data_IF_283714930454
#
_entry.id   IF_283714930454
#
_cell.length_a   1.000
_cell.length_b   1.000
_cell.length_c   1.000
_cell.angle_alpha   90.00
_cell.angle_beta   90.00
_cell.angle_gamma   90.00
#
_symmetry.space_group_name_H-M   'P 1'
#
loop_
_entity.id
_entity.type
_entity.pdbx_description
1 polymer ?
#
# COMPACT_ATOMS: atom_id res chain seq x y z
N UNK A 1 -53.08 -7.30 -30.67
CA UNK A 1 -52.35 -6.92 -29.78
C UNK A 1 -51.21 -8.07 -29.30
N UNK A 2 -50.45 -8.40 -30.35
CA UNK A 2 -49.40 -9.16 -30.46
C UNK A 2 -48.07 -8.23 -29.92
N UNK A 3 -47.63 -8.86 -28.51
CA UNK A 3 -46.54 -8.04 -27.68
C UNK A 3 -45.48 -8.92 -27.97
N UNK A 4 -44.53 -8.44 -28.63
CA UNK A 4 -43.13 -9.00 -28.89
C UNK A 4 -42.48 -8.46 -27.76
N UNK A 5 -41.60 -9.08 -26.37
CA UNK A 5 -41.15 -9.03 -25.80
C UNK A 5 -39.89 -9.49 -26.11
N UNK A 6 -38.94 -8.84 -27.00
CA UNK A 6 -36.74 -9.15 -27.10
C UNK A 6 -36.48 -8.99 -25.97
N UNK A 7 -36.23 -10.54 -25.27
CA UNK A 7 -34.93 -10.38 -24.03
C UNK A 7 -33.70 -9.42 -24.74
N UNK A 8 -33.37 -8.69 -24.10
CA UNK A 8 -31.78 -8.51 -23.93
C UNK A 8 -30.70 -9.02 -23.01
N UNK A 9 -30.29 -10.18 -23.53
CA UNK A 9 -29.46 -10.86 -22.82
C UNK A 9 -28.03 -9.49 -22.51
N UNK A 10 -28.08 -8.97 -21.52
CA UNK A 10 -27.06 -8.12 -20.82
C UNK A 10 -25.96 -8.70 -20.15
N UNK A 11 -24.66 -9.04 -21.28
CA UNK A 11 -23.22 -10.21 -20.89
C UNK A 11 -23.13 -8.97 -19.42
N UNK A 12 -23.12 -9.27 -18.73
CA UNK A 12 -22.49 -8.75 -17.07
C UNK A 12 -20.85 -9.10 -17.60
N UNK A 13 -19.62 -8.44 -18.08
CA UNK A 13 -18.42 -8.65 -18.47
C UNK A 13 -18.10 -8.41 -16.82
N UNK A 14 -18.12 -9.48 -16.06
CA UNK A 14 -17.43 -9.40 -14.94
C UNK A 14 -15.63 -8.60 -15.32
N UNK A 15 -16.00 -7.77 -14.28
CA UNK A 15 -14.50 -6.67 -14.66
C UNK A 15 -14.05 -7.64 -13.19
N UNK A 16 -12.95 -8.28 -13.59
CA UNK A 16 -12.11 -9.10 -12.66
C UNK A 16 -10.93 -8.12 -12.83
N UNK A 17 -11.11 -7.70 -11.11
CA UNK A 17 -10.25 -6.46 -10.58
C UNK A 17 -9.35 -7.06 -10.56
N UNK A 18 -8.12 -7.34 -11.00
CA UNK A 18 -7.08 -7.47 -11.31
C UNK A 18 -6.39 -7.13 -9.75
N UNK A 19 -5.99 -7.86 -9.37
CA UNK A 19 -5.17 -7.60 -7.84
C UNK A 19 -3.74 -7.02 -8.38
N UNK A 20 -3.47 -6.04 -7.59
CA UNK A 20 -2.52 -5.44 -8.42
C UNK A 20 -0.90 -6.56 -7.94
N UNK A 21 -0.16 -6.96 -8.97
CA UNK A 21 0.73 -8.22 -8.94
C UNK A 21 1.96 -7.80 -7.67
N UNK A 22 1.70 -8.54 -7.39
CA UNK A 22 2.99 -9.01 -5.72
C UNK A 22 4.15 -7.95 -6.38
N UNK A 23 4.66 -6.93 -5.20
CA UNK A 23 6.04 -6.36 -5.48
C UNK A 23 7.30 -7.43 -5.72
N UNK A 24 8.22 -7.09 -6.60
CA UNK A 24 9.47 -7.84 -6.59
C UNK A 24 10.35 -7.86 -4.96
N UNK A 25 10.54 -9.46 -5.08
CA UNK A 25 11.02 -9.90 -4.18
C UNK A 25 12.14 -9.13 -3.39
N UNK A 26 12.83 -8.84 -4.61
CA UNK A 26 14.43 -7.56 -3.87
C UNK A 26 13.72 -6.62 -3.87
N UNK A 27 13.02 -5.84 -4.23
CA UNK A 27 12.51 -4.89 -3.51
C UNK A 27 11.88 -4.39 -2.58
N UNK A 28 11.08 -5.64 -2.04
CA UNK A 28 10.39 -5.95 -1.00
C UNK A 28 11.38 -5.86 0.32
N UNK A 29 12.82 -6.88 0.03
CA UNK A 29 13.43 -6.97 0.97
C UNK A 29 14.59 -6.00 0.83
N UNK A 30 15.07 -5.18 0.32
CA UNK A 30 15.54 -3.95 0.12
C UNK A 30 14.65 -2.71 0.93
N UNK A 31 13.19 -2.82 0.41
CA UNK A 31 12.44 -1.67 1.47
C UNK A 31 12.90 -2.11 2.93
N UNK A 32 12.31 -3.06 2.97
CA UNK A 32 12.04 -3.38 4.55
C UNK A 32 13.63 -3.40 5.68
N UNK A 33 14.77 -3.45 4.21
CA UNK A 33 16.06 -3.42 5.38
C UNK A 33 16.45 -2.06 5.40
N UNK A 34 16.03 -0.90 4.78
CA UNK A 34 16.22 0.27 4.69
C UNK A 34 15.37 0.83 5.74
N UNK A 35 14.25 0.54 5.82
CA UNK A 35 13.33 1.45 6.64
C UNK A 35 13.72 0.86 8.15
N UNK A 36 13.90 -0.24 8.42
CA UNK A 36 14.17 -0.73 9.70
C UNK A 36 15.67 -0.18 10.25
N UNK A 37 16.62 0.14 9.37
CA UNK A 37 17.73 0.46 9.57
C UNK A 37 17.41 1.95 9.89
N UNK A 38 16.78 2.86 9.05
CA UNK A 38 16.38 4.51 9.61
C UNK A 38 15.56 4.67 10.81
N UNK A 39 14.67 3.19 11.04
CA UNK A 39 13.58 3.11 11.84
C UNK A 39 14.29 3.47 13.49
N UNK A 40 15.42 2.05 13.17
CA UNK A 40 16.08 1.95 14.60
C UNK A 40 17.51 3.83 15.04
N UNK A 41 17.90 3.82 13.58
CA UNK A 41 18.55 5.09 13.55
C UNK A 41 17.65 6.27 13.79
N UNK A 42 16.32 6.16 14.31
CA UNK A 42 15.45 6.94 15.06
C UNK A 42 15.11 6.97 16.27
N UNK A 43 15.99 5.94 17.03
CA UNK A 43 15.30 5.13 18.45
C UNK A 43 13.95 4.03 18.77
N UNK A 44 13.76 3.73 17.43
CA UNK A 44 12.99 2.22 17.71
C UNK A 44 13.58 1.05 18.07
N UNK A 45 13.23 0.34 18.97
CA UNK A 45 13.80 -1.04 19.02
C UNK A 45 13.87 -1.89 17.66
N UNK A 46 14.54 -3.28 17.69
CA UNK A 46 14.42 -4.30 16.64
C UNK A 46 13.28 -4.99 16.19
N UNK A 47 12.11 -4.50 17.49
CA UNK A 47 11.22 -5.57 17.03
C UNK A 47 10.15 -4.31 16.60
N UNK A 48 9.77 -3.20 17.08
CA UNK A 48 8.59 -2.29 16.35
C UNK A 48 9.40 -1.68 15.27
N UNK A 49 10.89 -1.45 15.01
CA UNK A 49 11.24 -1.11 13.63
C UNK A 49 10.68 -1.96 12.97
N UNK A 50 10.65 -3.60 13.11
CA UNK A 50 10.35 -4.82 12.19
C UNK A 50 8.87 -4.55 11.87
N UNK A 51 8.07 -4.64 12.73
CA UNK A 51 6.42 -3.99 12.68
C UNK A 51 6.05 -2.59 12.60
N UNK A 52 6.54 -1.37 12.36
CA UNK A 52 6.92 -0.65 11.70
C UNK A 52 6.74 -0.60 10.11
N UNK A 53 8.04 -1.01 9.55
CA UNK A 53 7.92 -1.61 8.32
C UNK A 53 7.57 -2.14 7.32
N UNK A 54 6.92 -3.45 8.26
CA UNK A 54 6.16 -4.75 7.39
C UNK A 54 5.10 -4.02 7.49
N UNK A 55 4.15 -3.21 8.40
CA UNK A 55 2.84 -2.42 8.41
C UNK A 55 3.16 -1.78 7.36
N UNK A 56 3.69 -1.20 7.20
CA UNK A 56 3.87 -0.02 5.77
C UNK A 56 4.07 -0.25 4.73
N UNK A 57 4.76 -1.77 4.29
CA UNK A 57 4.95 -2.19 3.19
C UNK A 57 3.78 -2.67 2.76
N UNK A 58 3.13 -3.45 3.67
CA UNK A 58 1.76 -4.03 4.12
C UNK A 58 1.12 -3.22 3.26
N UNK A 59 0.64 -1.98 3.28
CA UNK A 59 -0.61 -1.10 3.56
C UNK A 59 0.30 -0.40 1.84
N UNK A 60 1.05 -0.15 1.50
CA UNK A 60 1.49 0.37 0.89
C UNK A 60 0.72 -0.97 -0.70
N UNK A 61 0.95 -2.26 -0.34
CA UNK A 61 0.92 -3.11 -1.12
C UNK A 61 -0.54 -3.49 -1.14
N UNK A 62 -1.53 -3.10 -0.43
CA UNK A 62 -2.83 -3.01 -0.35
C UNK A 62 -3.13 -1.80 -1.16
N UNK A 63 -2.85 -0.47 -1.22
CA UNK A 63 -3.20 0.50 -1.88
C UNK A 63 -2.76 0.84 -2.88
N UNK A 64 -1.41 0.44 -3.81
CA UNK A 64 -0.94 0.71 -4.70
C UNK A 64 -0.50 -0.46 -5.23
N UNK A 65 -0.19 -0.50 -6.79
CA UNK A 65 0.31 -1.53 -7.45
C UNK A 65 1.71 -0.97 -7.53
N UNK A 66 2.52 -1.52 -7.70
CA UNK A 66 4.13 -1.24 -7.78
C UNK A 66 4.47 -0.14 -8.67
N UNK A 67 3.67 0.15 -9.50
CA UNK A 67 4.06 1.06 -10.97
C UNK A 67 3.60 2.10 -9.98
N UNK A 68 2.53 2.14 -9.15
CA UNK A 68 1.75 3.53 -8.79
C UNK A 68 2.99 3.93 -7.52
N UNK A 69 3.06 2.77 -6.71
CA UNK A 69 3.93 3.25 -5.37
C UNK A 69 4.97 4.04 -6.05
N UNK A 70 5.82 3.74 -6.99
CA UNK A 70 7.28 4.15 -7.46
C UNK A 70 6.74 5.57 -8.12
N UNK A 71 5.24 5.76 -8.65
CA UNK A 71 4.90 7.04 -9.05
C UNK A 71 4.95 8.29 -7.65
N UNK A 72 3.91 7.37 -6.64
CA UNK A 72 3.64 8.11 -5.50
C UNK A 72 4.98 8.66 -5.27
N UNK A 73 6.28 7.69 -5.23
CA UNK A 73 7.09 8.01 -3.99
C UNK A 73 8.30 8.91 -5.31
N UNK A 74 8.25 9.06 -6.32
CA UNK A 74 9.17 9.88 -6.65
C UNK A 74 8.39 11.08 -6.93
N UNK A 75 7.40 11.46 -6.99
CA UNK A 75 6.84 12.42 -7.18
C UNK A 75 6.58 13.45 -5.52
N UNK A 76 6.56 12.75 -4.72
CA UNK A 76 6.13 13.37 -3.48
C UNK A 76 7.37 14.34 -2.87
N UNK A 77 8.64 14.12 -3.54
CA UNK A 77 10.02 15.59 -3.27
C UNK A 77 9.08 16.95 -3.92
N UNK A 78 8.20 17.10 -4.80
CA UNK A 78 7.38 18.28 -5.84
C UNK A 78 5.56 18.46 -5.86
N UNK A 79 5.15 17.10 -4.97
CA UNK A 79 3.81 16.98 -4.74
C UNK A 79 3.45 17.07 -3.17
N UNK A 80 3.02 17.56 -2.53
CA UNK A 80 2.72 17.68 -1.13
C UNK A 80 1.58 16.81 -0.85
N UNK A 81 0.66 16.23 -1.82
CA UNK A 81 0.04 15.92 -1.48
C UNK A 81 0.17 14.41 -1.73
N UNK A 82 1.38 14.15 -2.74
CA UNK A 82 2.15 12.58 -2.60
C UNK A 82 2.33 12.15 -1.57
N UNK A 83 2.98 13.27 -0.84
CA UNK A 83 4.08 13.58 0.62
C UNK A 83 3.09 13.29 1.48
N UNK A 84 1.77 13.63 1.58
CA UNK A 84 1.47 13.53 2.43
C UNK A 84 0.40 12.14 2.96
N UNK A 85 0.27 11.26 1.55
CA UNK A 85 -0.33 10.36 1.71
C UNK A 85 0.84 9.00 2.04
N UNK A 86 2.18 9.49 1.42
CA UNK A 86 2.97 8.51 2.00
C UNK A 86 3.22 8.54 3.77
N UNK A 87 3.36 9.97 4.73
CA UNK A 87 3.31 10.04 5.53
C UNK A 87 2.44 9.52 6.43
N UNK A 88 0.93 9.65 5.83
CA UNK A 88 -0.50 9.30 6.68
C UNK A 88 0.01 7.60 7.03
N UNK A 89 0.78 6.65 6.13
CA UNK A 89 0.58 5.18 6.07
C UNK A 89 1.31 5.43 7.04
N UNK A 90 2.86 5.78 7.19
CA UNK A 90 3.46 5.19 8.22
C UNK A 90 2.88 5.84 9.34
N UNK A 91 2.66 6.98 9.66
CA UNK A 91 1.87 7.36 10.90
C UNK A 91 0.28 6.86 11.77
N UNK A 92 0.44 6.01 10.31
CA UNK A 92 -1.28 5.10 10.84
C UNK A 92 -0.34 3.49 11.43
N UNK A 93 0.47 3.48 10.84
CA UNK A 93 1.92 2.32 11.19
C UNK A 93 2.23 2.52 12.49
N UNK A 94 2.49 3.71 12.90
CA UNK A 94 3.24 3.82 14.02
C UNK A 94 2.43 4.25 15.53
N UNK A 95 1.65 4.33 15.23
CA UNK A 95 0.40 4.25 16.05
C UNK A 95 -0.10 2.95 16.41
N UNK A 96 0.20 2.21 15.64
CA UNK A 96 -0.26 0.56 15.69
C UNK A 96 0.73 0.08 16.65
N UNK A 97 2.31 0.84 16.49
CA UNK A 97 3.36 -0.01 17.21
C UNK A 97 3.39 1.01 18.67
N UNK A 98 2.93 2.13 19.17
CA UNK A 98 2.87 2.95 20.24
C UNK A 98 1.92 2.17 20.86
N UNK A 99 0.32 1.78 21.01
CA UNK A 99 -0.80 1.68 20.98
C UNK A 99 -1.22 0.12 21.13
N UNK A 100 0.11 -0.74 21.13
CA UNK A 100 0.58 -1.99 21.29
C UNK A 100 0.75 -2.25 22.26
N UNK A 101 0.74 -1.41 23.86
CA UNK A 101 0.97 -2.30 24.93
C UNK A 101 0.10 -3.08 25.23
N UNK A 102 0.48 -4.54 25.34
CA UNK A 102 0.24 -5.49 26.45
C UNK A 102 0.29 -4.99 27.83
#
# INVERSE_FOLDING_TARGET
MAALLALMLASAATAQSARPAAYPSDFVSNYLRNCIARSQAQGLEVAESRQLCDCTLKQFQQQYSFNEFKQLTASARTNPQAQANLTKVGEACFEAVLFQEN
#
